data_IF_844465953323
#
_entry.id   IF_844465953323
#
_cell.length_a   1.000
_cell.length_b   1.000
_cell.length_c   1.000
_cell.angle_alpha   90.00
_cell.angle_beta   90.00
_cell.angle_gamma   90.00
#
_symmetry.space_group_name_H-M   'P 1'
#
loop_
_entity.id
_entity.type
_entity.pdbx_description
1 polymer ?
#
# COMPACT_ATOMS: atom_id res chain seq x y z
N UNK A 1 -43.19 -85.38 5.30
CA UNK A 1 -41.40 -85.07 5.39
C UNK A 1 -41.67 -84.16 4.12
N UNK A 2 -42.44 -84.06 3.57
CA UNK A 2 -42.42 -82.50 2.35
C UNK A 2 -42.60 -81.25 2.85
N UNK A 3 -42.93 -80.92 3.72
CA UNK A 3 -43.63 -79.28 4.31
C UNK A 3 -42.37 -78.70 4.87
N UNK A 4 -41.46 -79.36 5.47
CA UNK A 4 -40.34 -78.82 6.02
C UNK A 4 -39.44 -78.07 5.19
N UNK A 5 -38.98 -78.83 3.77
CA UNK A 5 -38.09 -78.59 3.00
C UNK A 5 -38.66 -77.23 2.02
N UNK A 6 -40.06 -76.63 2.11
CA UNK A 6 -40.96 -75.65 1.60
C UNK A 6 -40.13 -74.13 2.20
N UNK A 7 -40.65 -74.74 3.92
CA UNK A 7 -40.19 -73.40 4.78
C UNK A 7 -38.52 -72.95 4.87
N UNK A 8 -37.78 -73.78 4.77
CA UNK A 8 -36.36 -73.46 4.49
C UNK A 8 -36.09 -73.02 3.11
N UNK A 9 -36.22 -72.91 2.27
CA UNK A 9 -36.22 -71.61 0.78
C UNK A 9 -36.72 -70.83 1.10
N UNK A 10 -37.97 -70.89 1.21
CA UNK A 10 -38.12 -69.47 1.70
C UNK A 10 -37.57 -68.36 2.62
N UNK A 11 -37.34 -68.76 3.84
CA UNK A 11 -36.42 -68.50 4.73
C UNK A 11 -35.17 -67.88 4.24
N UNK A 12 -34.52 -68.41 3.26
CA UNK A 12 -33.03 -68.65 2.39
C UNK A 12 -32.93 -67.54 1.77
N UNK A 13 -34.27 -67.24 0.83
CA UNK A 13 -34.80 -66.34 -0.33
C UNK A 13 -35.39 -64.89 0.34
N UNK A 14 -35.66 -64.71 1.52
CA UNK A 14 -35.81 -63.55 2.28
C UNK A 14 -34.38 -63.18 3.14
N UNK A 15 -33.59 -63.94 3.37
CA UNK A 15 -32.28 -63.69 4.20
C UNK A 15 -31.14 -63.13 2.93
N UNK A 16 -31.76 -64.01 2.06
CA UNK A 16 -30.59 -63.30 0.44
C UNK A 16 -30.99 -61.58 -0.30
N UNK A 17 -32.48 -61.75 0.04
CA UNK A 17 -33.14 -60.29 -0.56
C UNK A 17 -32.73 -59.24 0.41
N UNK A 18 -32.93 -59.36 1.79
CA UNK A 18 -32.38 -58.35 2.82
C UNK A 18 -30.78 -57.96 2.85
N UNK A 19 -30.21 -59.12 2.44
CA UNK A 19 -28.63 -59.00 2.61
C UNK A 19 -28.44 -58.42 1.01
N UNK A 20 -29.02 -58.09 0.11
CA UNK A 20 -29.31 -57.26 -1.73
C UNK A 20 -28.97 -55.90 -1.39
N UNK A 21 -30.71 -55.98 -0.68
CA UNK A 21 -31.07 -54.41 0.10
C UNK A 21 -30.17 -53.64 0.96
N UNK A 22 -29.79 -54.15 1.64
CA UNK A 22 -28.45 -53.61 3.00
C UNK A 22 -26.99 -53.10 2.13
N UNK A 23 -26.80 -54.12 1.25
CA UNK A 23 -25.25 -53.89 0.21
C UNK A 23 -25.71 -52.90 -0.58
N UNK A 24 -27.21 -52.62 -1.29
CA UNK A 24 -27.48 -50.98 -1.90
C UNK A 24 -27.30 -49.81 -1.04
N UNK A 25 -27.94 -49.95 -0.22
CA UNK A 25 -27.44 -48.63 1.26
C UNK A 25 -26.05 -48.42 1.54
N UNK A 26 -25.70 -49.27 1.63
CA UNK A 26 -24.25 -49.36 1.70
C UNK A 26 -23.38 -48.30 0.56
N UNK A 27 -23.47 -48.97 -0.90
CA UNK A 27 -22.99 -48.43 -1.95
C UNK A 27 -23.44 -46.98 -1.95
N UNK A 28 -25.00 -46.79 -1.45
CA UNK A 28 -25.17 -45.36 -2.04
C UNK A 28 -25.12 -44.45 -1.15
N UNK A 29 -24.65 -44.85 0.26
CA UNK A 29 -23.95 -43.79 1.18
C UNK A 29 -22.69 -43.17 1.23
N UNK A 30 -21.84 -44.62 0.63
CA UNK A 30 -20.45 -44.28 0.08
C UNK A 30 -20.70 -42.86 -1.34
N UNK A 31 -21.36 -43.02 -2.00
CA UNK A 31 -21.71 -41.73 -3.12
C UNK A 31 -21.86 -40.90 -2.32
N UNK A 32 -22.98 -40.95 -1.74
CA UNK A 32 -22.75 -39.13 -1.20
C UNK A 32 -21.82 -38.27 -0.45
N UNK A 33 -21.11 -39.43 0.20
CA UNK A 33 -19.82 -38.93 1.26
C UNK A 33 -18.65 -38.51 0.22
N UNK A 34 -18.62 -38.76 -0.73
CA UNK A 34 -17.48 -38.23 -1.95
C UNK A 34 -18.03 -37.76 -2.42
N UNK A 35 -19.24 -37.00 -2.35
CA UNK A 35 -19.79 -35.59 -3.55
C UNK A 35 -19.75 -34.74 -2.16
N UNK A 36 -20.00 -34.55 -1.10
CA UNK A 36 -19.66 -33.80 0.28
C UNK A 36 -18.18 -33.46 -0.01
N UNK A 37 -16.82 -34.51 -0.54
CA UNK A 37 -15.63 -34.02 -0.16
C UNK A 37 -14.98 -33.30 -1.16
N UNK A 38 -16.09 -33.71 -2.23
CA UNK A 38 -15.44 -32.82 -3.38
C UNK A 38 -16.13 -31.37 -3.47
N UNK A 39 -17.18 -30.92 -2.99
CA UNK A 39 -17.74 -29.68 -2.75
C UNK A 39 -16.93 -28.71 -1.35
N UNK A 40 -16.59 -29.94 -0.62
CA UNK A 40 -15.72 -28.73 0.79
C UNK A 40 -14.41 -28.21 -0.03
N UNK A 41 -13.49 -29.03 -1.56
CA UNK A 41 -12.47 -28.48 -1.67
C UNK A 41 -12.54 -27.36 -2.55
N UNK A 42 -13.95 -27.05 -3.21
CA UNK A 42 -13.57 -26.41 -4.15
C UNK A 42 -14.41 -24.26 -3.21
N UNK A 43 -14.73 -25.01 -2.27
CA UNK A 43 -15.36 -24.28 -1.38
C UNK A 43 -13.51 -23.24 -1.12
N UNK A 44 -12.57 -23.73 -0.57
CA UNK A 44 -11.60 -23.76 0.07
C UNK A 44 -10.47 -23.04 -1.00
N UNK A 45 -11.15 -23.43 -2.30
CA UNK A 45 -10.03 -22.81 -3.00
C UNK A 45 -10.61 -21.64 -3.59
N UNK A 46 -11.81 -20.71 -3.39
CA UNK A 46 -12.35 -19.84 -3.95
C UNK A 46 -12.17 -18.61 -2.50
N UNK A 47 -12.14 -19.46 -1.45
CA UNK A 47 -11.80 -18.43 -0.58
C UNK A 47 -10.23 -17.85 -0.01
N UNK A 48 -9.23 -18.65 -1.15
CA UNK A 48 -7.57 -18.24 -0.85
C UNK A 48 -7.45 -17.35 -2.09
N UNK A 49 -8.91 -17.41 -2.95
CA UNK A 49 -8.34 -15.49 -4.11
C UNK A 49 -8.88 -14.89 -4.13
N UNK A 50 -10.17 -14.57 -2.90
CA UNK A 50 -10.61 -13.90 -2.35
C UNK A 50 -9.74 -12.57 -1.79
N UNK A 51 -8.84 -13.42 -0.82
CA UNK A 51 -7.91 -12.56 -0.02
C UNK A 51 -6.63 -12.19 -0.58
N UNK A 52 -6.88 -12.98 -1.05
CA UNK A 52 -5.35 -11.92 -2.45
C UNK A 52 -5.71 -10.88 -2.73
N UNK A 53 -7.43 -10.90 -3.63
CA UNK A 53 -7.58 -9.32 -4.32
C UNK A 53 -7.07 -8.43 -3.06
N UNK A 54 -8.00 -8.58 -2.01
CA UNK A 54 -8.15 -7.74 -1.04
C UNK A 54 -6.48 -6.62 -0.43
N UNK A 55 -5.34 -7.60 -0.41
CA UNK A 55 -4.01 -7.14 -0.35
C UNK A 55 -4.01 -6.35 -1.30
N UNK A 56 -3.70 -6.59 -2.73
CA UNK A 56 -3.53 -5.78 -3.86
C UNK A 56 -3.90 -4.50 -3.98
N UNK A 57 -5.34 -4.59 -3.47
CA UNK A 57 -6.26 -3.17 -3.36
C UNK A 57 -5.56 -1.92 -2.35
N UNK A 58 -5.17 -2.87 -1.27
CA UNK A 58 -4.25 -1.88 -0.49
C UNK A 58 -3.14 -1.33 -0.58
N UNK A 59 -2.26 -1.98 -1.33
CA UNK A 59 -0.87 -1.28 -1.89
C UNK A 59 -1.44 -0.66 -2.81
N UNK A 60 -2.26 -0.78 -3.42
CA UNK A 60 -2.10 -0.01 -4.69
C UNK A 60 -2.89 1.62 -4.26
N UNK A 61 -3.54 1.57 -3.28
CA UNK A 61 -3.88 2.98 -2.73
C UNK A 61 -2.44 4.04 -2.11
N UNK A 62 -1.08 3.32 -2.05
CA UNK A 62 -0.11 3.49 -1.77
C UNK A 62 0.70 3.89 -2.83
N UNK A 63 0.10 3.42 -4.30
CA UNK A 63 0.65 4.79 -5.58
C UNK A 63 -0.61 4.98 -5.27
N UNK A 64 -0.25 6.48 -5.85
CA UNK A 64 0.30 7.40 -6.83
C UNK A 64 0.24 8.63 -6.43
N UNK A 65 0.48 8.79 -5.10
CA UNK A 65 1.05 10.20 -5.30
C UNK A 65 2.36 10.66 -5.33
N UNK A 66 2.41 11.46 -6.51
CA UNK A 66 3.78 12.03 -6.97
C UNK A 66 3.57 13.48 -7.25
N UNK A 67 4.36 13.83 -5.96
CA UNK A 67 4.60 15.37 -5.45
C UNK A 67 4.71 16.13 -6.72
N UNK A 68 5.72 15.62 -7.62
CA UNK A 68 5.75 16.23 -8.81
C UNK A 68 4.55 16.80 -9.99
N UNK A 69 4.13 16.04 -10.18
CA UNK A 69 2.96 16.11 -10.57
C UNK A 69 1.83 16.65 -10.24
N UNK A 70 1.66 16.47 -8.64
CA UNK A 70 0.44 17.25 -8.32
C UNK A 70 1.41 18.67 -8.00
N UNK A 71 2.78 19.39 -7.54
CA UNK A 71 2.91 20.62 -8.21
C UNK A 71 3.07 21.03 -9.62
N UNK A 72 3.19 20.16 -10.99
CA UNK A 72 2.79 20.39 -12.10
C UNK A 72 1.30 21.13 -12.00
N UNK A 73 0.35 20.63 -11.43
CA UNK A 73 -1.33 20.98 -11.06
C UNK A 73 -1.47 21.87 -10.60
N UNK A 74 -0.36 21.76 -9.88
CA UNK A 74 -0.99 23.68 -9.27
C UNK A 74 -0.49 24.84 -9.34
N UNK A 75 0.30 25.10 -10.49
CA UNK A 75 1.11 25.95 -11.21
C UNK A 75 -0.31 26.78 -11.55
N UNK A 76 -0.94 26.63 -12.49
CA UNK A 76 -1.58 26.95 -13.69
C UNK A 76 -3.10 27.83 -12.31
N UNK A 77 -2.90 26.99 -11.51
CA UNK A 77 -3.93 27.12 -10.01
C UNK A 77 -3.62 28.19 -9.43
N UNK A 78 -1.75 28.40 -9.34
CA UNK A 78 -1.56 29.82 -8.59
C UNK A 78 -1.30 30.95 -9.37
N UNK A 79 -1.02 31.08 -10.27
CA UNK A 79 -1.11 31.66 -11.89
C UNK A 79 -2.41 32.62 -11.52
N UNK A 80 -3.46 31.86 -11.90
CA UNK A 80 -5.25 31.97 -11.72
C UNK A 80 -5.19 33.19 -10.40
N UNK A 81 -5.06 32.36 -9.44
CA UNK A 81 -5.68 32.82 -8.23
C UNK A 81 -4.49 34.56 -7.93
N UNK A 82 -3.23 34.25 -8.12
CA UNK A 82 -2.19 35.93 -8.15
C UNK A 82 -3.03 36.70 -8.94
N UNK A 83 -3.33 36.51 -10.43
CA UNK A 83 -4.22 37.36 -10.91
C UNK A 83 -5.26 37.88 -10.58
N UNK A 84 -6.22 37.08 -9.81
CA UNK A 84 -7.15 37.24 -8.99
C UNK A 84 -7.20 38.56 -7.95
N UNK A 85 -6.28 38.31 -6.95
CA UNK A 85 -5.75 38.57 -6.02
C UNK A 85 -5.55 40.27 -6.45
N UNK A 86 -4.26 40.48 -7.75
CA UNK A 86 -3.83 41.50 -8.60
C UNK A 86 -5.01 42.16 -8.81
N UNK A 87 -6.05 41.35 -9.56
CA UNK A 87 -6.82 42.92 -10.14
C UNK A 87 -8.26 42.93 -9.02
N UNK A 88 -8.11 42.57 -8.09
CA UNK A 88 -9.48 43.13 -7.24
C UNK A 88 -8.67 44.34 -5.89
N UNK A 89 -6.66 43.75 -5.77
CA UNK A 89 -6.30 44.66 -5.40
C UNK A 89 -5.96 46.47 -6.36
N UNK A 90 -5.83 46.04 -7.26
CA UNK A 90 -6.16 47.01 -8.40
C UNK A 90 -7.48 48.00 -8.15
N UNK A 91 -8.77 47.16 -8.01
CA UNK A 91 -10.10 47.54 -8.14
C UNK A 91 -10.32 48.24 -6.52
N UNK A 92 -9.56 47.79 -5.54
CA UNK A 92 -9.53 48.30 -3.86
C UNK A 92 -8.87 49.70 -4.27
N UNK A 93 -7.66 49.95 -4.84
CA UNK A 93 -6.67 50.81 -4.70
C UNK A 93 -7.75 52.29 -5.87
N UNK A 94 -8.46 51.77 -6.76
CA UNK A 94 -8.43 52.71 -7.85
C UNK A 94 -9.67 53.23 -7.05
N UNK A 95 -10.68 52.25 -6.08
CA UNK A 95 -11.99 52.90 -5.45
C UNK A 95 -11.77 53.88 -4.47
N UNK A 96 -10.13 53.61 -3.56
CA UNK A 96 -9.53 54.49 -2.44
C UNK A 96 -9.28 55.88 -3.10
N UNK A 97 -8.28 55.71 -4.61
CA UNK A 97 -8.21 57.19 -5.37
C UNK A 97 -9.44 57.90 -5.62
N UNK A 98 -10.73 56.88 -6.57
CA UNK A 98 -11.66 57.89 -6.44
C UNK A 98 -12.52 58.51 -5.33
N UNK A 99 -12.45 57.72 -4.27
CA UNK A 99 -13.48 58.38 -3.35
C UNK A 99 -12.85 59.26 -2.16
N UNK A 100 -12.73 60.64 -2.73
CA UNK A 100 -12.62 61.84 -1.89
C UNK A 100 -13.73 62.27 -0.88
N UNK A 101 -14.71 61.72 -0.84
CA UNK A 101 -16.14 61.90 -0.59
C UNK A 101 -17.12 61.08 0.14
N UNK A 102 -16.75 61.20 1.47
CA UNK A 102 -17.94 61.01 2.65
C UNK A 102 -18.87 59.86 2.59
N UNK A 103 -19.70 59.15 1.54
CA UNK A 103 -20.57 58.72 1.19
C UNK A 103 -20.97 56.85 0.45
N UNK A 104 -19.74 56.44 1.11
CA UNK A 104 -19.72 55.10 0.29
C UNK A 104 -18.75 54.00 0.97
N UNK A 105 -18.92 53.86 2.12
CA UNK A 105 -18.43 52.67 3.36
C UNK A 105 -19.23 51.29 3.02
N UNK A 106 -20.63 51.34 2.10
CA UNK A 106 -21.11 50.04 2.81
C UNK A 106 -20.50 49.29 1.41
N UNK A 107 -20.21 50.02 -0.05
CA UNK A 107 -19.92 49.10 -1.17
C UNK A 107 -18.31 48.63 -1.01
N UNK A 108 -17.34 48.97 -0.28
CA UNK A 108 -15.78 48.73 0.48
C UNK A 108 -15.89 47.46 0.73
N UNK A 109 -16.62 46.98 1.85
CA UNK A 109 -16.50 45.93 2.82
C UNK A 109 -16.80 44.42 1.86
N UNK A 110 -17.44 44.52 0.72
CA UNK A 110 -18.33 43.70 -0.01
C UNK A 110 -17.10 43.28 -0.77
N UNK A 111 -15.98 44.58 -1.41
CA UNK A 111 -14.44 43.90 -1.95
C UNK A 111 -13.23 44.04 -1.47
N UNK A 112 -13.53 44.22 -0.30
CA UNK A 112 -12.67 44.11 1.02
C UNK A 112 -12.64 42.47 1.34
N UNK A 113 -13.75 41.55 1.29
CA UNK A 113 -14.29 40.52 1.34
C UNK A 113 -13.72 39.71 0.73
N UNK A 114 -13.86 39.61 -0.65
CA UNK A 114 -13.49 39.26 -1.80
C UNK A 114 -12.06 39.45 -1.88
N UNK A 115 -10.96 40.41 -1.75
CA UNK A 115 -9.55 40.47 -1.82
C UNK A 115 -9.65 39.42 -0.72
N UNK A 116 -9.34 39.83 0.48
CA UNK A 116 -9.38 38.57 1.93
C UNK A 116 -9.58 37.16 1.54
N UNK A 117 -10.52 37.14 0.93
CA UNK A 117 -10.83 35.25 0.15
C UNK A 117 -10.04 34.75 -0.87
N UNK A 118 -9.63 35.89 -1.88
CA UNK A 118 -8.79 35.66 -2.78
C UNK A 118 -7.33 35.22 -2.45
N UNK A 119 -7.02 36.36 -1.01
CA UNK A 119 -5.41 36.16 -0.29
C UNK A 119 -5.39 34.84 0.24
N UNK A 120 -6.23 34.41 1.03
CA UNK A 120 -6.53 32.80 1.65
C UNK A 120 -6.34 31.84 0.52
N UNK A 121 -7.05 31.68 -0.50
CA UNK A 121 -7.14 31.11 -1.27
C UNK A 121 -5.63 31.06 -1.95
N UNK A 122 -5.06 31.73 -2.34
CA UNK A 122 -3.48 31.95 -2.82
C UNK A 122 -2.68 31.72 -1.60
N UNK A 123 -2.77 31.89 -0.65
CA UNK A 123 -1.82 31.39 0.50
C UNK A 123 -1.83 29.68 0.70
N UNK A 124 -3.47 29.26 0.29
CA UNK A 124 -3.46 27.90 0.56
C UNK A 124 -2.76 27.30 -0.49
N UNK A 125 -2.49 27.46 -1.76
CA UNK A 125 -1.67 26.99 -2.58
C UNK A 125 -0.79 27.11 -2.38
N UNK A 126 0.15 28.19 -2.08
CA UNK A 126 1.47 28.32 -1.90
C UNK A 126 2.04 27.32 -0.94
N UNK A 127 1.27 27.14 0.46
CA UNK A 127 1.33 26.05 1.37
C UNK A 127 1.68 24.57 0.73
N UNK A 128 0.85 24.32 -0.01
CA UNK A 128 0.59 22.88 -0.88
C UNK A 128 1.82 23.18 -1.87
N UNK A 129 1.65 24.20 -2.28
CA UNK A 129 3.41 23.91 -3.45
C UNK A 129 4.22 23.59 -3.02
N UNK A 130 4.27 24.08 -1.65
CA UNK A 130 5.82 24.19 -0.35
C UNK A 130 5.81 22.46 -0.10
N UNK A 131 4.64 21.66 0.11
CA UNK A 131 4.71 20.80 0.50
C UNK A 131 5.02 19.99 -0.19
N UNK A 132 4.56 20.29 -1.93
CA UNK A 132 5.14 19.37 -3.03
C UNK A 132 6.38 19.25 -3.26
N UNK A 133 7.02 20.33 -3.13
CA UNK A 133 8.32 20.31 -2.98
C UNK A 133 9.45 19.71 -1.99
N UNK A 134 9.13 20.02 -0.98
CA UNK A 134 9.86 19.45 0.15
C UNK A 134 9.52 17.78 0.20
N UNK A 135 8.45 17.65 -0.47
CA UNK A 135 8.23 15.65 -0.35
C UNK A 135 8.75 15.07 -2.06
N UNK A 136 8.82 15.95 -3.02
CA UNK A 136 9.66 15.71 -4.15
C UNK A 136 11.42 15.74 -3.95
N UNK A 137 11.57 16.55 -2.89
CA UNK A 137 13.15 16.75 -2.18
C UNK A 137 12.97 15.62 -1.50
N UNK A 138 12.52 14.88 -0.80
CA UNK A 138 12.33 13.64 0.09
C UNK A 138 12.66 12.44 -1.02
N UNK A 139 11.60 12.29 -1.60
CA UNK A 139 11.38 11.55 -2.44
C UNK A 139 13.25 10.83 -3.62
N UNK A 140 13.47 12.54 -3.92
CA UNK A 140 14.45 12.30 -4.79
C UNK A 140 15.99 11.73 -3.88
N UNK A 141 16.01 12.46 -2.70
CA UNK A 141 16.95 11.96 -1.44
C UNK A 141 17.14 10.21 -1.23
N UNK A 142 15.73 10.37 -0.78
CA UNK A 142 15.40 8.40 -0.92
C UNK A 142 15.91 7.34 -1.97
N UNK A 143 15.68 8.38 -3.21
CA UNK A 143 16.00 7.50 -4.46
C UNK A 143 17.27 7.13 -4.62
N UNK A 144 18.40 8.57 -4.15
CA UNK A 144 20.01 8.40 -4.57
C UNK A 144 20.36 7.66 -3.07
N UNK A 145 19.42 7.40 -2.02
CA UNK A 145 20.37 6.55 -0.75
C UNK A 145 19.63 5.31 -0.91
N UNK A 146 19.08 4.85 -1.64
CA UNK A 146 18.08 3.48 -2.28
C UNK A 146 19.32 3.43 -3.21
N UNK A 147 19.39 3.86 -4.39
CA UNK A 147 20.56 3.56 -4.91
C UNK A 147 21.90 3.24 -4.62
N UNK A 148 22.23 3.88 -3.63
CA UNK A 148 23.74 3.96 -2.82
C UNK A 148 23.93 2.43 -2.09
N UNK A 149 22.74 2.14 -1.35
CA UNK A 149 22.40 1.17 0.08
C UNK A 149 22.16 -0.11 -0.40
N UNK A 150 20.88 -0.26 -1.15
CA UNK A 150 19.86 -1.17 -1.81
C UNK A 150 20.79 -1.98 -2.67
N UNK A 151 20.65 -3.90 -2.86
CA UNK A 151 21.58 -4.17 -3.43
C UNK A 151 20.77 -3.88 -4.83
N UNK A 152 20.63 -3.72 -5.93
CA UNK A 152 19.98 -3.91 -7.64
C UNK A 152 20.87 -5.21 -7.57
N UNK A 153 19.94 -5.83 -7.94
CA UNK A 153 20.02 -7.58 -8.77
C UNK A 153 20.83 -7.44 -9.73
N UNK A 154 21.89 -7.76 -9.67
CA UNK A 154 22.65 -8.32 -11.22
C UNK A 154 22.27 -9.04 -12.04
N UNK A 155 21.50 -8.74 -13.43
CA UNK A 155 21.12 -10.24 -14.15
C UNK A 155 21.99 -11.41 -13.89
N UNK A 156 21.66 -12.13 -13.34
CA UNK A 156 22.49 -13.73 -13.79
C UNK A 156 21.86 -13.90 -15.52
N UNK A 157 22.60 -13.51 -16.12
CA UNK A 157 22.55 -13.79 -17.86
C UNK A 157 21.78 -15.30 -17.94
N UNK A 158 20.43 -15.07 -18.29
CA UNK A 158 20.02 -16.68 -18.60
C UNK A 158 18.78 -16.16 -19.78
N UNK A 159 18.29 -14.67 -19.99
CA UNK A 159 17.06 -14.43 -21.13
C UNK A 159 17.45 -13.46 -21.79
N UNK A 160 17.81 -13.39 -22.78
CA UNK A 160 17.58 -12.23 -23.63
C UNK A 160 16.17 -11.58 -24.03
N UNK A 161 16.03 -10.32 -24.22
CA UNK A 161 14.51 -10.10 -24.23
C UNK A 161 13.77 -9.38 -22.75
N UNK A 162 14.10 -8.32 -22.66
CA UNK A 162 13.66 -7.71 -21.61
C UNK A 162 14.09 -6.88 -21.23
N UNK A 163 14.06 -5.25 -21.59
CA UNK A 163 14.19 -3.41 -21.52
C UNK A 163 15.24 -3.56 -20.50
N UNK A 164 16.73 -3.72 -20.54
CA UNK A 164 18.03 -3.70 -19.79
C UNK A 164 17.50 -2.31 -18.99
N UNK A 165 17.27 -2.45 -17.28
CA UNK A 165 17.25 -1.59 -16.20
C UNK A 165 18.54 -1.73 -15.84
N UNK A 166 19.32 -0.63 -16.10
CA UNK A 166 20.86 -0.49 -15.12
C UNK A 166 21.49 -1.24 -14.34
N UNK A 167 21.86 -2.45 -15.26
CA UNK A 167 23.07 -3.42 -14.29
C UNK A 167 24.04 -2.80 -13.86
N UNK A 168 24.54 -3.14 -12.48
CA UNK A 168 25.19 -2.59 -11.53
C UNK A 168 26.94 -3.46 -12.10
N UNK A 169 27.61 -2.89 -12.52
CA UNK A 169 28.80 -2.77 -12.80
C UNK A 169 29.74 -3.93 -11.85
N UNK A 170 30.26 -4.97 -11.74
CA UNK A 170 31.10 -5.74 -10.68
C UNK A 170 31.71 -5.09 -9.91
N UNK A 171 32.41 -4.04 -10.03
CA UNK A 171 33.23 -2.90 -9.61
C UNK A 171 32.42 -2.13 -8.39
N UNK A 172 31.50 -1.86 -8.98
CA UNK A 172 30.15 -0.80 -8.22
C UNK A 172 29.74 -1.51 -7.52
N UNK A 173 29.21 -3.01 -7.81
CA UNK A 173 28.71 -3.83 -6.77
C UNK A 173 29.38 -4.21 -5.85
N UNK A 174 30.96 -4.43 -5.66
CA UNK A 174 31.99 -4.61 -5.00
C UNK A 174 32.65 -3.35 -3.89
N UNK A 175 31.83 -2.32 -4.40
CA UNK A 175 32.34 -1.16 -4.14
C UNK A 175 30.96 -1.21 -2.79
N UNK A 176 29.85 -1.42 -3.15
CA UNK A 176 28.88 -1.08 -2.40
C UNK A 176 28.53 -2.33 -1.45
N UNK A 177 28.81 -3.27 -1.52
CA UNK A 177 28.94 -4.47 -0.34
C UNK A 177 30.29 -4.22 0.19
N UNK A 178 31.66 -3.47 -0.15
CA UNK A 178 32.46 -3.21 0.96
C UNK A 178 31.54 -2.23 2.09
N UNK A 179 31.17 -1.45 0.96
CA UNK A 179 30.35 0.07 1.98
C UNK A 179 29.35 -0.75 3.52
N UNK A 180 28.25 -1.66 3.03
CA UNK A 180 27.47 -2.25 3.61
C UNK A 180 28.26 -2.84 4.68
N UNK A 181 28.99 -3.71 4.38
CA UNK A 181 29.84 -4.45 5.08
C UNK A 181 30.61 -3.28 6.86
N UNK A 182 31.14 -2.19 6.28
CA UNK A 182 31.57 -1.08 7.10
C UNK A 182 30.80 -0.92 7.87
N UNK A 183 29.49 -0.13 7.10
CA UNK A 183 28.24 0.34 8.08
C UNK A 183 27.89 -1.12 9.06
N UNK A 184 27.57 -2.13 8.83
CA UNK A 184 26.88 -3.10 9.39
C UNK A 184 28.19 -3.43 10.94
N UNK A 185 29.46 -3.29 10.93
CA UNK A 185 30.68 -3.05 11.88
C UNK A 185 30.47 -1.96 12.81
N UNK A 186 30.54 -0.38 12.06
CA UNK A 186 29.95 0.42 12.68
C UNK A 186 28.64 1.06 13.74
N UNK A 187 27.78 -0.10 13.39
CA UNK A 187 26.57 -0.14 14.09
C UNK A 187 27.02 -1.05 15.39
N UNK A 188 27.14 -2.36 14.88
CA UNK A 188 28.09 -3.39 16.07
C UNK A 188 28.73 -2.67 16.71
N UNK A 189 29.75 -2.25 16.72
CA UNK A 189 30.78 -1.52 17.29
C UNK A 189 30.18 -0.11 18.09
N UNK A 190 29.04 0.45 18.13
CA UNK A 190 28.34 1.12 18.67
C UNK A 190 27.58 0.55 19.50
N UNK A 191 27.14 -0.17 19.10
CA UNK A 191 25.94 -1.32 20.18
C UNK A 191 26.94 -1.90 21.14
N UNK A 192 28.11 -2.28 20.85
CA UNK A 192 28.92 -3.38 21.54
C UNK A 192 29.36 -2.42 22.80
N UNK A 193 29.47 -0.81 22.04
CA UNK A 193 29.94 -0.46 23.45
C UNK A 193 29.63 0.12 23.88
N UNK A 194 27.58 0.40 23.41
CA UNK A 194 26.87 0.73 24.63
C UNK A 194 26.55 -0.38 25.69
N UNK A 195 26.80 -1.54 25.15
CA UNK A 195 26.57 -2.96 26.37
C UNK A 195 27.29 -2.83 27.16
N UNK A 196 28.49 -2.54 26.96
CA UNK A 196 29.50 -2.54 27.71
C UNK A 196 29.22 -0.87 28.89
N UNK A 197 28.81 -0.66 28.54
CA UNK A 197 28.64 0.94 29.44
C UNK A 197 27.63 0.56 30.19
N UNK A 198 26.55 0.02 29.77
CA UNK A 198 25.69 -0.48 30.73
C UNK A 198 25.85 -1.49 31.65
N UNK A 199 26.71 -2.45 31.13
CA UNK A 199 27.37 -3.66 31.77
C UNK A 199 28.07 -3.42 32.77
N UNK A 200 29.10 -2.56 32.76
CA UNK A 200 29.82 -1.91 33.72
C UNK A 200 29.63 -0.63 35.30
N UNK A 201 28.13 -0.23 34.90
CA UNK A 201 27.54 0.43 35.56
C UNK A 201 27.08 -0.34 36.79
N UNK A 202 27.16 -1.22 36.77
CA UNK A 202 26.45 -1.84 38.06
C UNK A 202 27.11 -2.69 39.21
N UNK A 203 28.79 -2.60 38.88
CA UNK A 203 29.49 -2.87 40.01
C UNK A 203 30.24 -1.34 40.99
N UNK A 204 29.35 -0.18 41.07
CA UNK A 204 30.29 1.00 42.40
C UNK A 204 29.12 1.30 43.25
N UNK A 205 27.79 0.61 43.56
CA UNK A 205 27.10 1.18 44.07
C UNK A 205 26.74 0.02 45.53
N UNK A 206 28.07 -0.72 46.07
CA UNK A 206 28.17 -1.23 47.70
C UNK A 206 29.34 -1.03 48.13
N UNK A 207 29.90 0.13 48.70
CA UNK A 207 30.73 0.10 49.68
C UNK A 207 29.85 1.51 51.02
#
# INVERSE_FOLDING_TARGET
MASQQINTVNVQMAVQQAAALQAQVQQQQQQQQQQHQQQQQQQQQQQQQQQQQQQLQQLSQQQDFDPVHRFKMLIPLLKDSLQVVLCLAMNMANFNAVVSTDLCWKGNEAVAQRFDKSLEEFYALCDQLELCLRLAHECLSQSIDSTKHSPNLVPTATKPDTVQTESLSYSQYLSMIKSQISCAKDIHNALLECSKKIAGKGQGACN
#
